data_IF_269243441351
#
_entry.id   IF_269243441351
#
_cell.length_a   1.000
_cell.length_b   1.000
_cell.length_c   1.000
_cell.angle_alpha   90.00
_cell.angle_beta   90.00
_cell.angle_gamma   90.00
#
_symmetry.space_group_name_H-M   'P 1'
#
loop_
_entity.id
_entity.type
_entity.pdbx_description
1 polymer ?
#
# COMPACT_ATOMS: atom_id res chain seq x y z
N UNK A 1 25.36 37.09 33.43
CA UNK A 1 25.24 37.50 32.02
C UNK A 1 23.70 36.77 32.11
N UNK A 2 22.86 38.01 32.32
CA UNK A 2 21.23 37.88 32.69
C UNK A 2 21.13 38.22 31.30
N UNK A 3 20.47 37.32 30.15
CA UNK A 3 19.71 37.58 29.18
C UNK A 3 17.97 38.46 29.25
N UNK A 4 18.55 39.50 28.97
CA UNK A 4 17.07 40.33 28.71
C UNK A 4 15.87 39.68 28.49
N UNK A 5 14.41 39.32 29.36
CA UNK A 5 13.21 39.44 29.17
C UNK A 5 12.39 39.53 27.98
N UNK A 6 13.45 40.59 26.83
CA UNK A 6 12.46 40.89 25.51
C UNK A 6 13.03 40.05 24.79
N UNK A 7 14.56 39.15 25.07
CA UNK A 7 14.56 37.86 23.79
C UNK A 7 14.35 37.18 23.65
N UNK A 8 13.52 36.36 25.06
CA UNK A 8 13.14 35.20 25.77
C UNK A 8 11.85 35.13 24.80
N UNK A 9 10.80 36.58 24.80
CA UNK A 9 9.75 36.78 23.55
C UNK A 9 9.76 36.40 22.20
N UNK A 10 10.75 37.04 21.89
CA UNK A 10 11.08 37.05 20.45
C UNK A 10 11.47 35.42 20.08
N UNK A 11 11.53 34.48 20.97
CA UNK A 11 11.80 33.37 20.68
C UNK A 11 10.91 32.58 20.18
N UNK A 12 9.96 32.75 20.60
CA UNK A 12 8.35 32.37 21.53
C UNK A 12 7.36 31.46 19.84
N UNK A 13 7.72 32.41 18.70
CA UNK A 13 6.93 31.84 17.65
C UNK A 13 7.78 30.59 16.51
N UNK A 14 8.87 30.29 17.10
CA UNK A 14 9.67 29.24 16.78
C UNK A 14 9.68 28.14 17.32
N UNK A 15 9.20 27.70 18.30
CA UNK A 15 8.93 26.53 18.97
C UNK A 15 7.54 26.02 19.12
N UNK A 16 6.78 26.26 18.45
CA UNK A 16 5.22 25.80 18.36
C UNK A 16 4.50 25.94 16.47
N UNK A 17 5.31 24.89 15.96
CA UNK A 17 5.06 24.63 14.87
C UNK A 17 4.25 22.87 15.38
N UNK A 18 3.18 23.48 15.86
CA UNK A 18 2.19 21.95 16.38
C UNK A 18 1.74 21.85 14.57
N UNK A 19 2.38 20.36 14.27
CA UNK A 19 1.92 19.75 12.71
C UNK A 19 0.83 19.68 13.53
N UNK A 20 -0.59 20.48 12.56
CA UNK A 20 -1.45 19.55 12.81
C UNK A 20 -1.72 18.35 12.09
N UNK A 21 -2.14 17.33 13.01
CA UNK A 21 -2.03 16.07 12.89
C UNK A 21 -3.38 15.76 11.34
N UNK A 22 -2.56 15.25 10.56
CA UNK A 22 -3.37 14.89 9.25
C UNK A 22 -4.80 14.16 10.11
N UNK A 23 -6.06 14.05 9.53
CA UNK A 23 -7.48 13.88 10.35
C UNK A 23 -8.54 14.05 9.30
N UNK A 24 -9.65 13.08 9.01
CA UNK A 24 -10.92 13.52 8.39
C UNK A 24 -11.31 11.97 7.51
N UNK A 25 -12.43 11.79 6.99
CA UNK A 25 -12.70 11.30 5.95
C UNK A 25 -12.41 10.66 4.79
N UNK A 26 -12.50 9.44 4.31
CA UNK A 26 -11.45 9.33 2.91
C UNK A 26 -12.23 7.66 2.44
N UNK A 27 -11.55 7.52 1.22
CA UNK A 27 -12.01 6.17 0.24
C UNK A 27 -10.71 5.67 0.22
N UNK A 28 -11.30 4.53 0.39
CA UNK A 28 -10.03 3.12 -0.43
C UNK A 28 -10.11 2.60 -1.49
N UNK A 29 -9.16 2.64 -2.04
CA UNK A 29 -8.81 1.36 -3.55
C UNK A 29 -7.92 0.61 -2.91
N UNK A 30 -7.86 -0.71 -3.96
CA UNK A 30 -6.57 -1.69 -3.63
C UNK A 30 -5.58 -1.74 -4.63
N UNK A 31 -4.56 -1.87 -4.41
CA UNK A 31 -3.23 -2.13 -5.77
C UNK A 31 -2.32 -2.82 -4.96
N UNK A 32 -1.45 -3.29 -6.17
CA UNK A 32 -0.33 -3.88 -6.43
C UNK A 32 0.54 -3.98 -7.79
N UNK A 33 0.97 -3.12 -7.90
CA UNK A 33 1.80 -2.42 -9.04
C UNK A 33 3.23 -2.96 -9.61
N UNK A 34 3.89 -3.28 -8.13
CA UNK A 34 5.11 -3.92 -8.02
C UNK A 34 6.11 -2.52 -8.29
N UNK A 35 5.87 -1.36 -8.84
CA UNK A 35 6.54 -0.18 -8.72
C UNK A 35 7.30 -0.04 -7.80
N UNK A 36 8.60 0.87 -7.74
CA UNK A 36 9.08 1.44 -6.85
C UNK A 36 7.96 2.36 -6.23
N UNK A 37 8.34 2.37 -4.60
CA UNK A 37 7.06 3.01 -4.25
C UNK A 37 8.20 4.83 -4.35
N UNK A 38 6.68 5.62 -4.48
CA UNK A 38 7.47 6.86 -4.47
C UNK A 38 8.40 7.73 -3.85
N UNK A 39 7.90 7.31 -2.49
CA UNK A 39 8.45 7.49 -0.86
C UNK A 39 10.09 6.78 -0.82
N UNK A 40 10.44 5.89 -1.60
CA UNK A 40 11.70 5.42 -1.96
C UNK A 40 13.14 6.71 -2.43
N UNK A 41 11.98 7.36 -3.10
CA UNK A 41 12.88 8.38 -3.47
C UNK A 41 13.54 9.35 -2.46
N UNK A 42 14.94 9.74 -2.23
CA UNK A 42 16.09 10.99 -1.87
C UNK A 42 14.72 12.26 -1.32
N UNK A 43 15.07 12.57 -0.54
CA UNK A 43 14.44 13.90 0.00
C UNK A 43 12.56 14.39 -0.79
N UNK A 44 12.00 12.88 -0.40
CA UNK A 44 10.62 12.85 -0.48
C UNK A 44 10.22 13.21 1.13
N UNK A 45 10.58 13.05 2.56
CA UNK A 45 10.56 13.69 3.35
C UNK A 45 11.45 13.74 4.14
N UNK A 46 10.97 14.54 5.33
CA UNK A 46 12.42 14.81 6.63
C UNK A 46 12.29 13.32 7.31
N UNK A 47 13.52 12.62 7.61
CA UNK A 47 13.70 11.53 7.92
C UNK A 47 14.72 11.27 9.42
N UNK A 48 13.58 10.76 10.10
CA UNK A 48 14.31 10.38 11.29
C UNK A 48 15.97 10.49 11.67
N UNK A 49 16.87 10.37 12.57
CA UNK A 49 18.36 9.97 12.36
C UNK A 49 18.49 8.48 12.55
N UNK A 50 19.38 7.81 11.20
CA UNK A 50 19.49 6.58 11.09
C UNK A 50 18.46 6.01 10.80
N UNK A 51 17.31 6.71 9.59
CA UNK A 51 16.21 6.12 9.07
C UNK A 51 16.93 6.48 7.57
N UNK A 52 16.27 5.96 6.35
CA UNK A 52 16.06 5.72 5.21
C UNK A 52 14.97 6.13 4.70
N UNK A 53 14.58 6.42 3.61
CA UNK A 53 13.94 6.53 2.24
C UNK A 53 13.04 4.79 2.41
N UNK A 54 12.24 4.59 2.00
CA UNK A 54 11.26 3.20 2.24
C UNK A 54 11.93 2.00 1.12
N UNK A 55 12.56 1.23 1.34
CA UNK A 55 13.34 -0.18 1.20
C UNK A 55 12.09 0.05 -0.28
N UNK A 56 13.88 -0.86 -0.98
CA UNK A 56 13.10 -1.23 -2.06
C UNK A 56 13.51 -2.80 -2.22
N UNK A 57 13.26 -3.50 -3.06
CA UNK A 57 13.95 -4.81 -3.49
C UNK A 57 14.31 -4.79 -5.21
N UNK A 58 14.86 -5.54 -5.31
CA UNK A 58 15.60 -6.33 -6.61
C UNK A 58 14.37 -7.54 -6.89
N UNK A 59 14.69 -7.81 -8.23
CA UNK A 59 13.94 -8.57 -9.16
C UNK A 59 13.53 -9.71 -8.61
N UNK A 60 14.42 -10.47 -7.43
CA UNK A 60 14.27 -11.84 -6.71
C UNK A 60 13.63 -11.31 -5.02
N UNK A 61 12.83 -10.13 -5.44
CA UNK A 61 12.70 -9.61 -3.51
C UNK A 61 13.83 -10.05 -2.53
N UNK A 62 14.66 -9.54 -3.18
CA UNK A 62 16.17 -9.61 -2.36
C UNK A 62 16.33 -7.56 -1.78
N UNK A 63 16.07 -7.23 -0.65
CA UNK A 63 16.67 -5.76 0.20
C UNK A 63 18.11 -5.59 -0.70
N UNK A 64 17.67 -4.15 -1.56
CA UNK A 64 18.49 -3.41 -2.11
C UNK A 64 19.30 -2.74 -0.84
N UNK A 65 20.67 -3.19 -0.33
CA UNK A 65 21.76 -2.47 0.09
C UNK A 65 21.67 -1.24 0.58
N UNK A 66 20.71 -0.14 -0.62
CA UNK A 66 20.85 1.23 -0.47
C UNK A 66 19.09 1.55 -1.48
N UNK A 67 17.92 1.64 0.01
CA UNK A 67 16.81 2.13 -0.70
C UNK A 67 17.25 3.66 -1.44
N UNK A 68 18.04 4.21 -1.48
CA UNK A 68 18.08 5.69 -2.31
C UNK A 68 19.44 5.14 -3.21
N UNK A 69 19.28 3.63 -3.78
CA UNK A 69 20.04 3.95 -4.98
C UNK A 69 19.16 4.17 -6.15
N UNK A 70 20.53 4.58 -7.09
CA UNK A 70 19.78 5.16 -8.22
C UNK A 70 19.01 4.53 -9.13
N UNK A 71 18.89 3.30 -8.75
CA UNK A 71 18.23 2.06 -9.31
C UNK A 71 16.77 2.44 -9.76
N UNK A 72 16.82 2.64 -11.21
CA UNK A 72 15.39 3.20 -11.66
C UNK A 72 14.38 2.20 -11.34
N UNK A 73 12.76 2.87 -11.22
CA UNK A 73 11.93 1.41 -10.72
C UNK A 73 11.77 0.76 -12.34
N UNK A 74 11.68 -0.35 -11.36
CA UNK A 74 11.22 -1.39 -12.66
C UNK A 74 10.01 -1.51 -13.55
N UNK A 75 9.09 -0.29 -13.04
CA UNK A 75 7.69 0.12 -13.86
C UNK A 75 8.55 1.33 -14.88
N UNK A 76 9.94 1.56 -15.33
CA UNK A 76 10.71 2.60 -15.93
C UNK A 76 11.45 1.72 -16.58
N UNK A 77 11.67 0.57 -16.65
CA UNK A 77 12.89 -0.06 -17.47
C UNK A 77 13.83 -0.30 -16.06
N UNK A 78 14.10 0.29 -14.85
CA UNK A 78 15.17 -0.30 -14.06
C UNK A 78 14.94 -1.55 -13.38
N UNK A 79 15.33 -2.08 -11.77
CA UNK A 79 15.83 -2.67 -11.30
C UNK A 79 14.92 -2.60 -9.40
N UNK A 80 14.77 -1.71 -9.62
CA UNK A 80 13.66 -1.52 -8.18
C UNK A 80 12.36 -1.83 -8.02
N UNK A 81 11.84 -2.32 -7.26
CA UNK A 81 10.62 -3.03 -6.83
C UNK A 81 9.84 -2.58 -5.32
N UNK A 82 8.69 -2.79 -5.48
CA UNK A 82 7.92 -2.79 -4.32
C UNK A 82 8.46 -4.08 -3.23
N UNK A 83 9.52 -3.86 -2.22
CA UNK A 83 9.35 -5.75 -0.67
C UNK A 83 7.82 -6.09 -1.21
N UNK A 84 7.98 -7.87 -1.54
CA UNK A 84 6.79 -8.00 -0.93
C UNK A 84 6.35 -8.54 0.38
N UNK A 85 7.69 -8.02 1.38
CA UNK A 85 7.34 -8.00 3.32
C UNK A 85 6.48 -6.89 3.23
N UNK A 86 6.37 -5.30 2.17
CA UNK A 86 5.29 -4.36 2.58
C UNK A 86 3.84 -5.00 2.22
N UNK A 87 3.55 -6.12 2.56
CA UNK A 87 2.37 -6.69 2.55
C UNK A 87 1.38 -6.06 3.44
N UNK A 88 0.36 -6.35 3.28
CA UNK A 88 -0.54 -6.45 4.37
C UNK A 88 -0.80 -7.42 5.40
N UNK A 89 -0.63 -7.60 6.87
CA UNK A 89 -1.52 -8.58 7.95
C UNK A 89 -2.78 -8.35 8.70
N UNK A 90 -3.10 -9.06 9.01
CA UNK A 90 -3.82 -9.35 10.09
C UNK A 90 -3.05 -9.35 11.72
N UNK A 91 -3.28 -8.28 12.34
CA UNK A 91 -2.25 -8.29 14.01
C UNK A 91 -3.55 -9.18 14.87
N UNK A 92 -4.92 -8.73 14.93
CA UNK A 92 -5.79 -9.24 15.57
C UNK A 92 -7.19 -9.66 14.69
N UNK A 93 -8.63 -9.99 15.17
CA UNK A 93 -9.66 -9.96 13.95
C UNK A 93 -10.15 -8.65 13.81
N UNK A 94 -9.47 -7.75 14.61
CA UNK A 94 -10.41 -6.20 14.16
C UNK A 94 -8.96 -5.13 13.82
N UNK A 95 -7.33 -5.67 14.26
CA UNK A 95 -6.47 -4.82 13.44
C UNK A 95 -5.98 -5.28 13.15
N UNK A 96 -5.63 -4.62 11.55
CA UNK A 96 -4.94 -4.70 10.46
C UNK A 96 -3.10 -3.93 10.37
N UNK A 97 -2.30 -4.26 9.70
CA UNK A 97 -1.38 -3.33 9.63
C UNK A 97 -0.93 -3.68 8.14
N UNK A 98 -0.29 -2.39 7.74
CA UNK A 98 -0.19 -2.89 6.14
C UNK A 98 0.54 -1.36 5.74
N UNK A 99 0.25 -1.26 4.43
CA UNK A 99 1.12 0.35 3.46
C UNK A 99 -0.06 0.83 2.49
N UNK A 100 -0.08 1.81 2.09
CA UNK A 100 -0.52 2.52 1.15
C UNK A 100 0.21 3.63 0.04
N UNK A 101 -0.50 3.81 -1.31
CA UNK A 101 -0.27 5.12 -2.08
C UNK A 101 -1.45 5.87 -0.97
N UNK A 102 -0.97 7.25 -0.98
CA UNK A 102 -1.69 8.40 -0.44
C UNK A 102 -2.18 9.61 -0.89
N UNK A 103 -3.38 10.08 -0.90
CA UNK A 103 -3.50 11.50 -1.65
C UNK A 103 -4.02 12.30 -0.42
N UNK A 104 -3.07 12.99 0.68
CA UNK A 104 -3.91 13.68 1.69
C UNK A 104 -4.15 15.51 1.43
N UNK A 105 -5.76 15.78 1.66
CA UNK A 105 -5.88 16.88 1.29
C UNK A 105 -5.13 17.51 1.84
N UNK A 106 -4.60 18.96 1.34
CA UNK A 106 -3.75 20.26 2.22
C UNK A 106 -1.91 19.69 2.60
N UNK A 107 -1.84 18.51 1.77
CA UNK A 107 -0.75 18.51 2.02
C UNK A 107 0.30 17.52 0.67
N UNK A 108 1.46 17.18 0.90
CA UNK A 108 2.26 16.71 -0.33
C UNK A 108 2.92 15.92 -0.02
N UNK A 109 3.74 14.85 -0.61
CA UNK A 109 4.70 14.20 -0.39
C UNK A 109 5.80 14.50 0.88
N UNK A 110 6.12 15.92 1.22
CA UNK A 110 6.97 15.91 2.02
C UNK A 110 6.06 15.83 3.61
N UNK A 111 5.14 15.90 3.32
CA UNK A 111 4.56 15.94 4.74
C UNK A 111 3.89 14.22 5.01
N UNK A 112 3.22 13.56 4.04
CA UNK A 112 2.90 12.22 4.03
C UNK A 112 3.38 11.36 3.91
N UNK A 113 5.12 11.22 3.29
CA UNK A 113 5.76 10.22 2.85
C UNK A 113 6.37 9.83 4.15
N UNK A 114 6.23 8.43 4.34
CA UNK A 114 6.36 7.36 5.81
C UNK A 114 5.58 7.52 7.02
N UNK A 115 4.89 8.31 6.70
CA UNK A 115 3.46 9.08 8.18
C UNK A 115 2.72 7.99 7.99
N UNK A 116 1.99 7.20 9.19
CA UNK A 116 1.01 6.47 9.53
C UNK A 116 0.06 6.76 9.64
N UNK A 117 -1.16 6.32 9.13
CA UNK A 117 -2.46 6.43 9.60
C UNK A 117 -3.21 5.78 10.33
N UNK A 118 -4.10 5.73 11.26
CA UNK A 118 -5.17 4.33 11.87
C UNK A 118 -6.53 5.11 10.81
N UNK A 119 -6.96 3.96 10.16
CA UNK A 119 -7.76 4.02 9.25
C UNK A 119 -8.94 2.79 10.33
N UNK A 120 -10.28 4.05 10.22
CA UNK A 120 -11.67 3.18 10.88
C UNK A 120 -12.38 2.78 9.64
N UNK A 121 -12.68 1.79 9.36
CA UNK A 121 -13.24 1.56 8.47
C UNK A 121 -15.02 2.04 8.53
N UNK A 122 -15.94 2.27 7.80
CA UNK A 122 -17.17 3.17 8.07
C UNK A 122 -18.10 2.25 7.35
N UNK A 123 -17.60 1.64 6.25
CA UNK A 123 -19.03 0.56 5.55
C UNK A 123 -17.93 -0.91 5.27
N UNK A 124 -19.20 -1.48 4.13
CA UNK A 124 -18.69 -2.60 4.20
C UNK A 124 -18.92 -3.96 5.57
N UNK A 125 -18.25 -5.08 5.37
CA UNK A 125 -18.54 -6.05 6.82
C UNK A 125 -17.28 -5.53 7.58
N UNK A 126 -16.43 -4.76 6.83
CA UNK A 126 -15.19 -3.97 7.48
C UNK A 126 -15.94 -2.98 8.97
N UNK A 127 -16.83 -2.25 8.66
CA UNK A 127 -16.95 -1.10 9.45
C UNK A 127 -16.88 -1.51 10.70
N UNK A 128 -16.44 -0.67 11.48
CA UNK A 128 -15.73 -0.40 12.68
C UNK A 128 -14.14 -1.12 13.24
N UNK A 129 -13.54 -1.86 12.03
CA UNK A 129 -12.50 -2.41 12.19
C UNK A 129 -11.23 -1.83 11.70
N UNK A 130 -9.81 -1.45 12.35
CA UNK A 130 -8.63 -0.89 11.90
C UNK A 130 -7.94 -1.06 11.08
N UNK A 131 -7.36 -0.60 10.50
CA UNK A 131 -6.18 -0.66 9.72
C UNK A 131 -5.21 0.34 9.94
N UNK A 132 -4.17 0.45 10.32
CA UNK A 132 -3.04 1.78 10.24
C UNK A 132 -1.70 1.02 9.33
N UNK A 133 -1.94 1.80 8.51
CA UNK A 133 -1.05 1.81 7.15
C UNK A 133 0.24 2.85 7.22
N UNK A 134 1.34 2.65 6.39
CA UNK A 134 2.38 3.50 6.02
C UNK A 134 2.00 3.96 4.96
N UNK A 135 1.92 5.31 4.11
CA UNK A 135 2.39 5.81 3.48
C UNK A 135 3.67 5.35 2.63
N UNK A 136 3.86 4.67 1.83
CA UNK A 136 4.67 4.49 1.18
C UNK A 136 4.89 5.09 -0.57
N UNK A 137 3.72 5.17 -1.01
CA UNK A 137 3.62 6.06 -2.02
C UNK A 137 2.43 6.99 -2.51
N UNK A 138 2.33 7.49 -3.51
CA UNK A 138 1.21 8.46 -4.33
C UNK A 138 1.00 8.18 -5.59
N UNK A 139 -0.61 8.61 -5.72
CA UNK A 139 -0.37 8.54 -7.09
C UNK A 139 -1.20 9.98 -7.48
N UNK A 140 -0.89 9.95 -8.95
CA UNK A 140 -1.66 11.17 -9.89
C UNK A 140 -3.24 11.26 -10.15
N UNK A 141 -3.66 10.19 -9.67
CA UNK A 141 -5.17 9.64 -10.02
C UNK A 141 -5.89 9.72 -8.77
N UNK A 142 -5.03 9.64 -7.74
CA UNK A 142 -5.91 9.80 -6.79
C UNK A 142 -6.52 10.88 -6.30
N UNK A 143 -7.97 10.92 -5.82
CA UNK A 143 -8.46 11.87 -5.17
C UNK A 143 -8.11 12.34 -3.97
N UNK A 144 -8.83 13.03 -3.28
CA UNK A 144 -8.66 13.84 -2.22
C UNK A 144 -9.32 13.12 -0.98
N UNK A 145 -8.19 12.71 0.01
CA UNK A 145 -8.04 11.86 1.11
C UNK A 145 -8.33 10.23 0.75
N UNK A 146 -7.28 10.06 -0.52
CA UNK A 146 -7.26 8.64 -1.18
C UNK A 146 -6.27 7.74 -0.53
N UNK A 147 -6.52 6.56 -0.21
CA UNK A 147 -5.96 5.16 0.23
C UNK A 147 -5.82 4.36 -0.37
N UNK A 148 -4.55 4.19 -1.34
CA UNK A 148 -4.71 2.75 -2.10
C UNK A 148 -4.11 2.01 -1.56
N UNK A 149 -4.46 0.62 -0.75
CA UNK A 149 -4.29 -0.42 -0.11
C UNK A 149 -3.39 -1.07 -0.57
N UNK A 150 -2.04 -1.00 0.02
CA UNK A 150 -1.14 -1.71 -1.12
C UNK A 150 -1.63 -3.40 -0.95
N UNK A 151 -1.99 -4.41 -1.77
CA UNK A 151 -2.71 -5.63 -1.46
C UNK A 151 -2.40 -6.23 -2.36
N UNK A 152 -1.27 -7.27 -2.49
CA UNK A 152 -1.25 -8.04 -3.38
C UNK A 152 -2.29 -8.91 -4.25
N UNK A 153 -2.34 -8.48 -5.76
CA UNK A 153 -3.16 -8.83 -6.21
C UNK A 153 -4.87 -8.03 -6.64
N UNK A 154 -4.85 -6.89 -6.09
CA UNK A 154 -5.68 -5.85 -6.14
C UNK A 154 -5.57 -5.16 -7.41
N UNK A 155 -5.12 -5.39 -8.05
CA UNK A 155 -4.81 -4.83 -9.38
C UNK A 155 -3.62 -4.52 -9.68
N UNK A 156 -3.13 -3.49 -10.99
CA UNK A 156 -1.79 -3.22 -11.26
C UNK A 156 -2.24 -1.99 -11.30
N UNK A 157 -3.00 -1.40 -11.82
CA UNK A 157 -3.62 -0.37 -12.50
C UNK A 157 -3.08 0.54 -13.50
N UNK A 158 -2.59 1.76 -13.61
CA UNK A 158 -1.99 2.20 -14.73
C UNK A 158 -0.76 1.72 -15.30
N UNK A 159 0.35 0.83 -13.99
CA UNK A 159 1.70 0.86 -14.38
C UNK A 159 1.39 -0.63 -14.18
N UNK A 160 2.41 -1.27 -14.50
CA UNK A 160 2.43 -2.58 -14.47
C UNK A 160 3.88 -3.48 -14.29
N UNK A 161 4.99 -3.24 -13.26
CA UNK A 161 6.18 -4.00 -13.44
C UNK A 161 6.19 -5.22 -12.82
N UNK A 162 5.06 -5.62 -12.36
CA UNK A 162 4.70 -6.91 -12.11
C UNK A 162 5.04 -8.02 -12.85
N UNK A 163 5.01 -7.69 -14.25
CA UNK A 163 4.69 -8.36 -15.45
C UNK A 163 6.33 -8.56 -15.41
N UNK A 164 7.38 -7.61 -15.31
CA UNK A 164 8.79 -7.63 -16.00
C UNK A 164 9.51 -8.53 -14.01
N UNK A 165 8.90 -8.05 -12.92
CA UNK A 165 9.29 -8.61 -11.90
C UNK A 165 9.09 -10.69 -11.76
N UNK A 166 7.79 -10.49 -11.82
CA UNK A 166 7.56 -11.88 -11.46
C UNK A 166 6.62 -12.49 -13.13
N UNK A 167 6.62 -11.93 -13.70
CA UNK A 167 6.17 -12.91 -15.45
C UNK A 167 4.71 -12.44 -15.31
N UNK A 168 4.09 -11.84 -14.44
CA UNK A 168 2.72 -11.16 -14.28
C UNK A 168 2.02 -11.51 -15.87
N UNK A 169 0.77 -11.35 -16.10
CA UNK A 169 0.30 -10.84 -17.06
C UNK A 169 0.10 -9.75 -17.34
N UNK A 170 -0.16 -9.26 -18.81
CA UNK A 170 -0.12 -8.01 -18.92
C UNK A 170 -1.03 -7.26 -18.43
N UNK A 171 -2.19 -7.68 -17.89
CA UNK A 171 -3.02 -6.88 -17.04
C UNK A 171 -3.08 -7.05 -15.22
N UNK A 172 -1.72 -7.84 -14.94
CA UNK A 172 -1.56 -8.54 -13.47
C UNK A 172 -2.30 -9.65 -13.69
N UNK A 173 -2.67 -10.07 -12.49
CA UNK A 173 -2.85 -11.93 -12.08
C UNK A 173 -4.47 -11.69 -12.20
N UNK A 174 -4.88 -10.69 -12.30
CA UNK A 174 -6.46 -10.71 -12.62
C UNK A 174 -6.78 -9.50 -13.86
N UNK A 175 -8.09 -8.67 -13.01
CA UNK A 175 -8.25 -7.63 -13.63
C UNK A 175 -7.16 -6.46 -13.73
N UNK A 176 -6.73 -5.37 -14.10
CA UNK A 176 -5.72 -4.59 -14.24
C UNK A 176 -6.48 -3.65 -12.90
N UNK A 177 -7.79 -3.19 -12.94
CA UNK A 177 -7.83 -2.82 -11.76
C UNK A 177 -9.13 -3.45 -11.22
N UNK A 178 -8.43 -3.43 -9.82
CA UNK A 178 -9.46 -4.76 -9.17
C UNK A 178 -9.09 -6.09 -9.11
N UNK A 179 -7.98 -6.45 -9.66
CA UNK A 179 -6.73 -7.61 -9.77
C UNK A 179 -8.13 -9.42 -9.65
N UNK A 180 -6.98 -9.96 -8.87
CA UNK A 180 -7.88 -11.14 -9.02
C UNK A 180 -9.43 -10.92 -7.78
N UNK A 181 -10.34 -12.08 -8.51
CA UNK A 181 -12.07 -12.20 -7.82
C UNK A 181 -12.30 -13.10 -6.72
N UNK A 182 -11.28 -14.38 -6.63
CA UNK A 182 -11.08 -15.33 -5.79
C UNK A 182 -10.08 -15.52 -5.52
N UNK A 183 -10.03 -16.06 -3.38
CA UNK A 183 -8.84 -16.85 -2.62
C UNK A 183 -8.14 -17.50 -3.64
N UNK A 184 -8.81 -18.66 -4.27
CA UNK A 184 -8.11 -19.34 -4.73
C UNK A 184 -6.93 -19.17 -6.02
N UNK A 185 -6.69 -17.62 -6.45
CA UNK A 185 -6.06 -17.18 -7.47
C UNK A 185 -5.20 -16.85 -6.62
N UNK A 186 -4.78 -17.21 -5.36
CA UNK A 186 -4.08 -16.70 -4.53
C UNK A 186 -2.82 -17.49 -4.63
N UNK A 187 -3.02 -19.39 -5.14
CA UNK A 187 -2.16 -20.35 -4.91
C UNK A 187 -1.00 -20.12 -6.30
N UNK A 188 -1.16 -19.07 -7.23
CA UNK A 188 -0.60 -19.15 -8.07
C UNK A 188 0.46 -17.88 -8.32
N UNK A 189 0.15 -16.78 -7.43
CA UNK A 189 1.33 -15.92 -7.33
C UNK A 189 2.83 -16.48 -6.41
N UNK A 190 3.59 -15.62 -6.68
CA UNK A 190 4.72 -15.81 -5.77
C UNK A 190 4.96 -16.05 -4.48
N UNK A 191 5.52 -16.94 -4.05
CA UNK A 191 5.12 -17.40 -2.84
C UNK A 191 5.12 -16.71 -1.64
N UNK A 192 5.69 -15.64 -1.66
CA UNK A 192 6.23 -14.18 -0.72
C UNK A 192 5.11 -12.99 -0.79
N UNK A 193 4.25 -13.12 -1.87
CA UNK A 193 3.32 -12.45 -2.04
C UNK A 193 1.87 -13.08 -1.64
N UNK A 194 1.78 -14.20 -1.29
CA UNK A 194 0.76 -15.36 -1.17
C UNK A 194 -0.31 -15.09 -0.19
N UNK A 195 0.89 -14.75 1.08
CA UNK A 195 0.30 -13.79 2.09
C UNK A 195 -0.69 -12.69 2.12
N UNK A 196 -0.02 -11.75 1.46
CA UNK A 196 -0.91 -10.08 1.04
C UNK A 196 -2.30 -10.36 0.45
N UNK A 197 -1.71 -11.21 -0.61
CA UNK A 197 -3.06 -11.91 -1.40
C UNK A 197 -4.29 -12.57 -0.73
N UNK A 198 -3.83 -13.51 0.34
CA UNK A 198 -5.34 -14.08 1.26
C UNK A 198 -5.23 -12.72 2.17
N UNK A 199 -5.12 -11.88 2.71
CA UNK A 199 -5.40 -10.92 3.89
C UNK A 199 -6.74 -10.74 2.78
N UNK A 200 -6.47 -9.84 1.60
CA UNK A 200 -8.01 -9.29 1.13
C UNK A 200 -8.95 -9.91 0.83
N UNK A 201 -8.98 -11.74 1.05
CA UNK A 201 -10.13 -12.64 0.88
C UNK A 201 -10.25 -12.91 2.69
N UNK A 202 -9.56 -12.89 3.36
CA UNK A 202 -9.49 -13.45 4.91
C UNK A 202 -10.25 -12.27 5.77
N UNK A 203 -9.14 -11.84 6.38
CA UNK A 203 -9.11 -10.70 7.47
C UNK A 203 -9.64 -9.09 6.38
N UNK A 204 -9.73 -9.33 5.42
CA UNK A 204 -10.39 -8.08 4.56
C UNK A 204 -11.61 -8.06 3.86
N UNK A 205 -11.91 -9.38 3.83
CA UNK A 205 -13.46 -9.79 3.61
C UNK A 205 -13.21 -9.33 2.28
N UNK A 206 -12.88 -9.45 1.19
CA UNK A 206 -13.34 -9.19 -0.08
C UNK A 206 -13.57 -7.90 -0.70
N UNK A 207 -13.51 -6.88 0.69
CA UNK A 207 -14.09 -5.30 0.68
C UNK A 207 -14.32 -5.04 -0.52
N UNK A 208 -14.82 -4.27 -1.26
CA UNK A 208 -15.03 -3.40 -3.00
C UNK A 208 -14.74 -1.84 -2.46
N UNK A 209 -13.69 -1.41 -1.96
CA UNK A 209 -13.43 0.23 -1.78
C UNK A 209 -14.42 0.55 -0.67
N UNK A 210 -14.19 0.07 0.58
CA UNK A 210 -14.69 0.55 1.77
C UNK A 210 -14.26 1.87 1.99
N UNK A 211 -15.41 2.83 2.80
CA UNK A 211 -15.31 3.93 3.33
C UNK A 211 -14.35 4.46 4.41
N UNK A 212 -13.60 5.55 5.20
CA UNK A 212 -12.55 5.10 5.96
C UNK A 212 -12.78 6.53 6.93
N UNK A 213 -12.40 6.57 8.20
CA UNK A 213 -12.25 7.81 9.08
C UNK A 213 -10.88 7.66 9.12
N UNK A 214 -10.17 8.57 9.02
CA UNK A 214 -8.89 8.17 9.31
C UNK A 214 -8.24 9.34 10.37
N UNK A 215 -7.03 9.06 10.92
CA UNK A 215 -5.97 10.03 11.69
C UNK A 215 -4.83 9.33 11.34
N UNK A 216 -3.66 10.43 11.01
CA UNK A 216 -2.12 10.33 11.51
C UNK A 216 -1.58 10.10 12.74
N UNK A 217 -1.31 9.08 12.86
CA UNK A 217 -0.10 8.61 13.83
C UNK A 217 0.92 8.13 14.19
N UNK A 218 1.74 7.86 15.19
CA UNK A 218 3.06 7.45 14.99
C UNK A 218 3.34 5.87 14.76
N UNK A 219 3.70 5.96 13.78
CA UNK A 219 4.60 4.48 13.22
C UNK A 219 4.72 3.64 14.18
N UNK A 220 4.31 2.13 14.46
CA UNK A 220 4.23 0.60 14.57
C UNK A 220 5.33 0.81 14.26
N UNK A 221 6.09 0.08 14.96
CA UNK A 221 8.16 -0.32 14.53
C UNK A 221 7.54 -1.64 13.66
N UNK A 222 6.54 -2.79 13.95
CA UNK A 222 6.31 -3.53 12.96
C UNK A 222 6.30 -3.20 11.52
N UNK A 223 6.01 -1.83 11.06
CA UNK A 223 5.93 -1.16 9.90
C UNK A 223 7.59 -0.56 9.05
N UNK A 224 7.64 -0.07 9.94
CA UNK A 224 9.32 0.70 9.57
C UNK A 224 10.25 0.14 10.05
N UNK A 225 9.79 -0.90 10.29
CA UNK A 225 10.96 -2.28 10.50
C UNK A 225 10.79 -3.16 8.74
N UNK A 226 10.07 -3.03 8.16
CA UNK A 226 10.00 -3.90 6.95
C UNK A 226 10.55 -2.40 5.82
N UNK A 227 9.92 -1.29 5.62
CA UNK A 227 10.14 -0.62 5.11
C UNK A 227 11.46 0.62 5.43
N UNK A 228 11.98 0.61 7.02
CA UNK A 228 13.43 1.54 7.35
C UNK A 228 13.11 2.82 7.26
N UNK A 229 11.71 2.96 7.10
CA UNK A 229 11.31 4.56 6.96
C UNK A 229 10.30 4.98 7.75
N UNK A 230 11.07 5.86 8.70
CA UNK A 230 10.30 6.81 10.02
C UNK A 230 10.80 8.28 9.43
N UNK A 231 9.54 8.96 9.51
CA UNK A 231 9.59 10.54 9.67
C UNK A 231 10.56 11.09 11.35
N UNK A 232 10.89 12.03 10.74
CA UNK A 232 11.72 13.46 12.33
C UNK A 232 10.46 13.56 13.31
N UNK A 233 9.70 13.90 12.46
CA UNK A 233 8.28 14.26 13.62
C UNK A 233 7.62 13.18 13.67
N UNK A 234 7.80 11.68 13.71
CA UNK A 234 6.79 10.67 14.09
C UNK A 234 6.80 10.40 15.55
N UNK A 235 7.43 10.93 16.26
CA UNK A 235 7.59 10.86 17.49
C UNK A 235 6.52 11.62 18.33
N UNK A 236 6.05 12.88 17.81
CA UNK A 236 4.97 13.98 17.63
C UNK A 236 3.71 13.37 17.56
N UNK A 237 3.65 12.61 16.79
CA UNK A 237 2.23 11.90 16.33
C UNK A 237 1.49 11.26 17.83
N UNK A 238 0.07 11.03 17.72
CA UNK A 238 -0.76 10.25 19.17
C UNK A 238 0.12 9.09 18.62
N UNK A 239 -0.09 8.29 20.04
CA UNK A 239 -0.13 6.50 19.41
C UNK A 239 -1.27 6.49 18.66
N UNK A 240 -1.41 5.32 17.90
CA UNK A 240 -2.09 4.52 17.62
C UNK A 240 -3.30 3.56 18.69
N UNK A 241 -4.43 3.69 18.41
CA UNK A 241 -5.01 2.77 19.11
C UNK A 241 -5.29 1.02 18.86
N UNK A 242 -4.25 1.01 19.65
CA UNK A 242 -4.01 -0.97 19.02
C UNK A 242 -4.92 -1.29 20.02
N UNK A 243 -5.84 -1.11 20.25
CA UNK A 243 -6.92 -1.91 21.22
C UNK A 243 -7.80 -2.93 20.50
N UNK A 244 -7.54 -2.58 18.66
CA UNK A 244 -8.58 -3.38 18.16
C UNK A 244 -10.30 -3.47 18.27
N UNK A 245 -10.47 -3.14 19.76
CA UNK A 245 -12.07 -3.29 20.24
C UNK A 245 -12.57 -1.87 20.09
N UNK A 246 -13.32 -1.90 18.75
CA UNK A 246 -14.05 -0.29 18.29
C UNK A 246 -14.77 -0.42 19.46
N UNK A 247 -15.04 0.52 20.74
CA UNK A 247 -15.79 0.69 21.29
C UNK A 247 -16.61 1.99 21.24
N UNK A 248 -17.71 0.97 20.13
CA UNK A 248 -19.38 2.06 19.53
C UNK A 248 -19.79 2.85 20.67
N UNK A 249 -19.11 3.97 21.04
CA UNK A 249 -20.19 4.85 21.32
C UNK A 249 -21.46 5.16 21.21
N UNK A 250 -22.46 4.87 22.11
CA UNK A 250 -24.02 4.63 21.46
C UNK A 250 -24.48 6.62 21.32
N UNK A 251 -25.25 6.92 20.39
CA UNK A 251 -25.79 8.09 20.29
C UNK A 251 -26.22 8.69 21.56
N UNK A 252 -26.64 9.86 21.44
CA UNK A 252 -26.96 11.06 22.91
C UNK A 252 -28.39 10.30 23.39
N UNK A 253 -28.21 9.72 24.34
CA UNK A 253 -29.47 9.73 25.34
C UNK A 253 -30.25 10.72 25.58
N UNK A 254 -32.15 10.43 24.92
CA UNK A 254 -33.02 11.19 25.33
C UNK A 254 -33.57 10.99 26.36
N UNK A 255 -33.88 11.41 27.88
CA UNK A 255 -34.22 11.32 28.50
C UNK A 255 -35.43 11.32 28.34
N UNK A 256 -36.39 9.20 28.26
CA UNK A 256 -37.71 9.35 28.58
C UNK A 256 -38.15 9.10 29.98
N UNK A 257 -39.27 9.74 30.18
CA UNK A 257 -39.84 9.85 31.55
C UNK A 257 -40.88 8.63 31.61
N UNK A 258 -41.00 8.48 33.08
CA UNK A 258 -41.28 6.86 33.42
C UNK A 258 -43.08 6.78 33.76
N UNK A 259 -43.73 5.89 33.18
CA UNK A 259 -44.74 5.64 33.71
C UNK A 259 -45.18 4.13 33.88
N UNK A 260 -45.79 3.46 34.88
CA UNK A 260 -45.89 1.63 35.29
C UNK A 260 -46.92 1.17 34.41
N UNK A 261 -47.00 0.16 34.02
CA UNK A 261 -47.81 -1.31 34.02
C UNK A 261 -49.17 -1.06 34.35
N UNK A 262 -50.13 -2.20 33.50
CA UNK A 262 -49.84 -3.31 33.93
C UNK A 262 -49.95 -4.51 32.75
N UNK A 263 -50.10 -6.03 33.84
CA UNK A 263 -49.52 -7.48 33.18
C UNK A 263 -50.95 -7.88 32.49
N UNK A 264 -50.33 -8.58 31.43
CA UNK A 264 -51.15 -9.94 31.42
C UNK A 264 -50.40 -11.15 30.71
N UNK A 265 -50.41 -12.10 31.16
CA UNK A 265 -50.56 -13.65 30.54
C UNK A 265 -49.47 -14.08 29.55
N UNK A 266 -48.57 -14.68 29.92
CA UNK A 266 -48.41 -16.28 29.48
C UNK A 266 -49.59 -16.88 28.40
N UNK A 267 -48.66 -18.02 27.23
CA UNK A 267 -48.60 -18.68 27.24
C UNK A 267 -47.85 -19.43 26.08
N UNK A 268 -47.11 -20.67 26.32
CA UNK A 268 -46.00 -21.44 25.23
C UNK A 268 -46.64 -22.39 24.79
N UNK A 269 -46.04 -22.44 23.81
CA UNK A 269 -46.17 -24.08 22.72
C UNK A 269 -45.90 -24.00 21.73
N UNK A 270 -44.16 -24.39 21.34
CA UNK A 270 -43.93 -26.15 21.26
C UNK A 270 -44.31 -26.00 19.82
N UNK A 271 -42.95 -26.82 19.43
CA UNK A 271 -42.96 -28.24 18.19
C UNK A 271 -42.53 -27.02 16.79
N UNK A 272 -42.14 -27.83 16.09
CA UNK A 272 -40.83 -29.07 15.67
C UNK A 272 -40.12 -28.66 14.44
N UNK A 273 -39.49 -29.60 13.72
CA UNK A 273 -38.46 -28.85 12.89
C UNK A 273 -39.05 -30.20 11.55
N UNK A 274 -38.70 -29.69 9.89
CA UNK A 274 -38.56 -30.43 8.78
C UNK A 274 -37.12 -30.40 8.31
N UNK A 275 -36.93 -31.74 7.94
CA UNK A 275 -35.44 -32.05 7.65
C UNK A 275 -35.60 -32.30 6.24
N UNK A 276 -34.45 -32.12 5.97
CA UNK A 276 -33.93 -31.82 4.17
C UNK A 276 -34.32 -33.17 2.93
N UNK A 277 -34.92 -33.23 1.90
CA UNK A 277 -34.89 -33.72 0.95
C UNK A 277 -33.27 -33.95 0.03
N UNK A 278 -32.36 -34.76 0.58
CA UNK A 278 -31.26 -35.49 -0.48
C UNK A 278 -31.68 -35.65 -1.70
N UNK A 279 -30.64 -36.37 -2.99
CA UNK A 279 -31.06 -37.08 -4.29
C UNK A 279 -30.37 -35.96 -5.56
N UNK A 280 -29.64 -36.36 -6.25
CA UNK A 280 -28.39 -37.39 -6.61
C UNK A 280 -27.87 -37.09 -7.80
N UNK A 281 -26.52 -37.47 -7.44
CA UNK A 281 -24.90 -37.54 -8.61
C UNK A 281 -25.94 -38.16 -9.73
N UNK A 282 -25.12 -38.07 -11.11
CA UNK A 282 -24.94 -38.70 -12.03
C UNK A 282 -24.03 -38.27 -13.21
N UNK A 283 -23.22 -38.55 -13.06
CA UNK A 283 -22.03 -38.88 -13.70
C UNK A 283 -21.61 -38.84 -15.29
N UNK A 284 -21.15 -37.88 -16.08
CA UNK A 284 -20.38 -38.67 -17.41
C UNK A 284 -19.58 -37.52 -17.66
N UNK A 285 -18.28 -38.84 -17.78
CA UNK A 285 -16.95 -38.64 -18.20
C UNK A 285 -16.81 -38.95 -19.90
N UNK A 286 -16.29 -37.81 -20.37
CA UNK A 286 -15.68 -37.73 -21.93
C UNK A 286 -14.52 -36.71 -22.27
N UNK A 287 -13.17 -36.84 -22.29
CA UNK A 287 -12.34 -36.45 -22.73
C UNK A 287 -11.54 -37.47 -24.11
N UNK A 288 -10.80 -37.46 -24.85
CA UNK A 288 -10.69 -37.06 -25.66
C UNK A 288 -10.28 -36.91 -27.10
N UNK A 289 -9.97 -36.79 -28.00
CA UNK A 289 -9.67 -36.71 -29.24
C UNK A 289 -8.37 -35.73 -29.70
N UNK A 290 -7.28 -36.70 -30.10
CA UNK A 290 -6.30 -35.95 -31.03
C UNK A 290 -6.15 -34.75 -31.62
N UNK A 291 -4.86 -34.21 -31.02
CA UNK A 291 -4.48 -33.27 -32.30
C UNK A 291 -4.00 -33.77 -33.51
N UNK A 292 -3.19 -33.08 -34.54
CA UNK A 292 -1.98 -33.02 -34.90
C UNK A 292 -0.72 -32.18 -35.07
N UNK A 293 0.22 -32.32 -34.64
CA UNK A 293 1.33 -31.56 -34.96
C UNK A 293 1.36 -30.73 -36.41
N UNK A 294 2.28 -29.91 -36.45
CA UNK A 294 2.78 -29.52 -37.76
C UNK A 294 4.38 -28.85 -37.13
N UNK A 295 4.96 -29.78 -38.58
CA UNK A 295 6.45 -29.66 -38.17
C UNK A 295 7.46 -28.22 -37.79
N UNK A 296 8.39 -28.17 -37.81
CA UNK A 296 9.98 -27.15 -38.10
C UNK A 296 9.91 -27.32 -39.41
N UNK A 297 10.32 -26.17 -39.79
CA UNK A 297 11.56 -25.71 -40.99
C UNK A 297 12.66 -24.59 -40.53
N UNK A 298 13.27 -24.53 -40.12
CA UNK A 298 14.23 -24.14 -40.18
C UNK A 298 15.11 -23.49 -41.80
N UNK A 299 15.07 -22.30 -41.90
CA UNK A 299 15.77 -22.10 -43.03
C UNK A 299 17.11 -21.16 -43.14
N UNK A 300 18.11 -21.42 -42.85
CA UNK A 300 19.52 -20.57 -42.81
C UNK A 300 19.46 -19.53 -44.24
N UNK A 301 19.73 -18.57 -44.71
CA UNK A 301 20.38 -17.88 -45.84
C UNK A 301 21.59 -17.42 -44.97
N UNK A 302 22.44 -17.69 -45.25
CA UNK A 302 24.10 -16.88 -45.51
C UNK A 302 24.27 -16.16 -46.89
N UNK A 303 24.87 -14.85 -47.26
CA UNK A 303 25.85 -14.63 -47.87
C UNK A 303 26.13 -12.80 -47.34
N UNK A 304 26.94 -12.39 -46.42
CA UNK A 304 28.24 -12.11 -46.97
C UNK A 304 28.27 -10.95 -48.74
N UNK A 305 28.70 -9.94 -48.52
CA UNK A 305 29.81 -9.51 -48.16
C UNK A 305 29.37 -7.95 -48.46
N UNK A 306 30.25 -6.59 -47.94
CA UNK A 306 31.68 -6.22 -48.06
C UNK A 306 31.88 -4.71 -47.43
N UNK A 307 32.75 -4.57 -46.60
CA UNK A 307 33.31 -3.46 -46.57
C UNK A 307 32.52 -1.95 -46.74
N UNK A 308 33.46 -0.62 -45.34
CA UNK A 308 34.25 -0.05 -45.56
C UNK A 308 34.36 0.43 -44.24
N UNK A 309 35.30 0.39 -43.17
CA UNK A 309 36.75 0.95 -42.52
C UNK A 309 36.62 2.75 -42.90
N UNK A 310 36.86 3.44 -41.52
CA UNK A 310 37.33 3.31 -40.39
C UNK A 310 37.59 5.16 -40.02
N UNK A 311 38.46 5.36 -38.90
CA UNK A 311 37.92 5.43 -37.50
C UNK A 311 38.70 6.72 -36.83
N UNK A 312 38.58 7.45 -35.76
CA UNK A 312 39.16 8.21 -34.96
C UNK A 312 38.85 10.07 -34.65
N UNK A 313 39.11 10.48 -33.70
CA UNK A 313 39.64 9.84 -32.47
C UNK A 313 38.95 10.60 -31.30
N UNK A 314 39.39 10.14 -29.97
CA UNK A 314 39.38 10.33 -28.41
C UNK A 314 40.56 10.96 -27.93
N UNK A 315 40.76 12.48 -27.63
CA UNK A 315 41.81 12.92 -26.81
C UNK A 315 40.99 13.89 -25.81
N UNK A 316 41.86 13.68 -24.80
CA UNK A 316 41.37 14.73 -23.41
C UNK A 316 41.77 16.33 -23.46
N UNK A 317 41.67 16.99 -22.79
CA UNK A 317 42.39 18.01 -22.04
C UNK A 317 41.60 18.63 -20.88
N UNK A 318 41.60 18.82 -19.32
CA UNK A 318 41.53 19.82 -18.34
C UNK A 318 42.73 20.93 -18.50
N UNK A 319 42.65 22.42 -17.81
CA UNK A 319 41.63 22.81 -17.02
C UNK A 319 41.20 24.34 -17.16
N UNK A 320 41.18 25.35 -15.75
CA UNK A 320 40.82 26.28 -15.93
C UNK A 320 39.17 27.27 -15.92
N UNK A 321 38.87 28.11 -14.89
CA UNK A 321 39.26 28.79 -14.03
C UNK A 321 38.23 29.67 -13.98
N UNK A 322 38.04 30.18 -12.35
CA UNK A 322 37.79 31.44 -11.93
C UNK A 322 36.64 32.22 -12.67
N UNK A 323 35.37 32.47 -11.60
CA UNK A 323 35.40 33.97 -10.64
C UNK A 323 33.94 34.84 -11.22
N UNK A 324 33.71 35.61 -10.47
CA UNK A 324 32.57 36.74 -10.70
C UNK A 324 31.68 36.50 -11.26
N UNK A 325 30.73 36.70 -10.86
CA UNK A 325 29.50 37.92 -10.18
C UNK A 325 28.68 38.34 -9.73
N UNK A 326 28.72 38.90 -8.33
CA UNK A 326 28.30 39.99 -7.63
C UNK A 326 27.96 40.94 -8.36
N UNK A 327 26.79 41.86 -8.44
CA UNK A 327 26.58 43.14 -8.68
C UNK A 327 24.88 43.45 -8.52
N UNK A 328 24.53 44.33 -7.42
CA UNK A 328 23.07 44.88 -7.54
C UNK A 328 22.04 44.09 -6.52
#
# INVERSE_FOLDING_TARGET
>A
MQLPMKTLVALLPFFLQVNAQASGSGTTTRYWDCCKPSCAWSDKAVLASGSSPVGTCDIKDSPLSDPTANAPSGCNGGTSYMCSDQSPWAVTDDLAYGYAAVNIAGGNEASWCCACYELTFTSTALAGKKMIVQATNTGGDLGSNQFDLAIPGGGVGIFNGCTAEFGAPSSGWGSQYGGVSAASSCSTFPTALQPGCNFRFGWFQGADNPTVDFKQVECPAALTKSTGCKRADDSSMPAPDASGSASASPAASTPASSSPAPASTSSSSSSAPVAPTSAEASSTYVAPTSAPASTHTSTTKTHKHSTTAAPHPIVSAAPEDDDTCDAE
#
